data_IF_576095225041
#
_entry.id   IF_576095225041
#
_cell.length_a   1.000
_cell.length_b   1.000
_cell.length_c   1.000
_cell.angle_alpha   90.00
_cell.angle_beta   90.00
_cell.angle_gamma   90.00
#
_symmetry.space_group_name_H-M   'P 1'
#
loop_
_entity.id
_entity.type
_entity.pdbx_description
1 polymer ?
#
# COMPACT_ATOMS: atom_id res chain seq x y z
N UNK A 1 40.21 -19.07 -40.15
CA UNK A 1 41.24 -18.17 -40.79
C UNK A 1 41.16 -17.07 -40.00
N UNK A 2 42.50 -16.81 -38.79
CA UNK A 2 42.50 -15.50 -37.64
C UNK A 2 41.78 -15.23 -36.89
N UNK A 3 41.40 -15.31 -35.59
CA UNK A 3 42.81 -15.70 -34.43
C UNK A 3 43.25 -14.26 -33.97
N UNK A 4 42.97 -13.88 -32.90
CA UNK A 4 43.65 -13.04 -31.85
C UNK A 4 42.65 -13.63 -30.30
N UNK A 5 43.52 -14.22 -29.70
CA UNK A 5 44.49 -14.35 -28.39
C UNK A 5 44.23 -13.24 -27.61
N UNK A 6 44.16 -13.96 -25.89
CA UNK A 6 44.15 -13.38 -24.56
C UNK A 6 45.17 -12.73 -24.36
N UNK A 7 45.06 -11.46 -24.07
CA UNK A 7 46.26 -11.37 -22.93
C UNK A 7 46.07 -11.12 -21.38
N UNK A 8 46.45 -12.12 -20.80
CA UNK A 8 46.75 -12.14 -19.24
C UNK A 8 47.47 -11.40 -19.33
N UNK A 9 47.47 -10.55 -17.86
CA UNK A 9 48.47 -9.78 -17.29
C UNK A 9 48.50 -10.14 -15.40
N UNK A 10 49.25 -10.82 -15.22
CA UNK A 10 49.42 -11.45 -13.81
C UNK A 10 50.49 -10.08 -13.01
N UNK A 11 50.54 -10.35 -11.90
CA UNK A 11 51.49 -9.75 -10.68
C UNK A 11 51.68 -8.31 -10.79
N UNK A 12 50.84 -8.39 -9.27
CA UNK A 12 52.06 -8.31 -7.91
C UNK A 12 51.34 -7.97 -6.46
N UNK A 13 51.35 -9.15 -5.26
CA UNK A 13 51.67 -8.62 -4.51
C UNK A 13 52.66 -8.70 -3.34
N UNK A 14 53.44 -7.87 -2.13
CA UNK A 14 52.22 -7.34 -1.19
C UNK A 14 52.46 -6.42 -0.65
N UNK A 15 52.33 -5.97 0.86
CA UNK A 15 52.84 -5.18 1.41
C UNK A 15 52.18 -5.31 2.77
N UNK A 16 52.02 -6.38 4.05
CA UNK A 16 52.09 -6.33 5.33
C UNK A 16 52.79 -4.67 5.91
N UNK A 17 52.04 -4.28 6.35
CA UNK A 17 52.34 -3.31 8.18
C UNK A 17 51.15 -3.37 8.87
N UNK A 18 51.63 -4.35 9.69
CA UNK A 18 51.00 -5.10 11.42
C UNK A 18 51.66 -3.53 11.58
N UNK A 19 50.58 -3.08 12.75
CA UNK A 19 50.61 -1.86 13.62
C UNK A 19 50.07 -2.67 15.51
N UNK A 20 50.57 -3.16 15.97
CA UNK A 20 50.73 -3.26 17.29
C UNK A 20 50.16 -2.12 17.97
N UNK A 21 49.16 -2.41 18.80
CA UNK A 21 48.36 -1.48 19.95
C UNK A 21 49.04 -2.52 20.88
N UNK A 22 49.88 -1.11 21.72
CA UNK A 22 49.90 -1.81 23.14
C UNK A 22 49.29 -1.79 24.23
N UNK A 23 48.67 -2.86 24.92
CA UNK A 23 48.27 -2.06 26.00
C UNK A 23 48.82 -1.98 27.42
N UNK A 24 49.23 -1.09 27.77
CA UNK A 24 49.42 -0.36 29.04
C UNK A 24 48.37 -0.70 29.87
N UNK A 25 48.51 -1.32 31.04
CA UNK A 25 48.26 -2.10 31.96
C UNK A 25 48.41 -0.62 33.40
N UNK A 26 47.62 0.09 33.95
CA UNK A 26 48.00 0.68 35.20
C UNK A 26 46.99 -0.07 35.84
N UNK A 27 48.22 -0.18 36.97
CA UNK A 27 47.73 -0.98 38.44
C UNK A 27 47.62 0.22 39.05
N UNK A 28 46.78 0.79 40.16
CA UNK A 28 47.31 1.25 41.41
C UNK A 28 46.47 0.90 42.37
N UNK A 29 47.28 -0.02 43.69
CA UNK A 29 47.37 0.45 45.01
C UNK A 29 45.92 0.96 45.26
N UNK A 30 45.62 -0.41 46.58
CA UNK A 30 44.83 -0.61 47.77
C UNK A 30 45.31 0.95 48.75
N UNK A 31 44.40 1.44 49.30
CA UNK A 31 44.86 2.02 50.77
C UNK A 31 43.47 2.22 51.35
N UNK A 32 43.75 0.88 52.63
CA UNK A 32 42.76 0.87 53.66
C UNK A 32 42.60 2.11 54.79
N UNK A 33 41.61 3.14 55.24
CA UNK A 33 41.28 3.95 56.04
C UNK A 33 40.48 2.78 57.06
N UNK A 34 40.05 2.62 57.92
CA UNK A 34 39.22 2.19 58.86
C UNK A 34 38.81 3.24 60.33
N UNK A 35 37.85 3.51 60.65
CA UNK A 35 37.45 3.51 62.12
C UNK A 35 36.19 4.56 61.55
N UNK A 36 34.93 4.16 62.57
CA UNK A 36 34.40 4.70 64.16
C UNK A 36 33.10 5.33 63.45
N UNK A 37 31.83 5.07 63.82
CA UNK A 37 31.25 4.91 65.12
C UNK A 37 29.70 5.33 64.62
N UNK A 38 29.06 4.57 65.38
CA UNK A 38 27.58 4.62 65.53
C UNK A 38 26.99 5.81 65.70
N UNK A 39 25.38 6.12 64.86
CA UNK A 39 24.56 6.01 65.51
C UNK A 39 22.92 5.43 65.30
N UNK A 40 22.22 4.95 65.74
CA UNK A 40 21.06 4.23 65.59
C UNK A 40 20.32 5.20 64.84
N UNK A 41 19.57 5.32 63.86
CA UNK A 41 17.62 5.56 63.96
C UNK A 41 17.46 4.87 62.46
N UNK A 42 16.56 4.19 63.04
CA UNK A 42 15.07 3.36 62.73
C UNK A 42 14.61 4.76 61.40
N UNK A 43 14.56 3.80 60.32
CA UNK A 43 13.78 4.54 59.72
C UNK A 43 13.44 3.30 58.72
N UNK A 44 11.75 3.09 58.87
CA UNK A 44 10.99 2.02 57.86
C UNK A 44 11.25 2.17 56.76
N UNK A 45 12.19 1.55 55.73
CA UNK A 45 11.96 1.33 54.36
C UNK A 45 10.72 0.61 53.88
N UNK A 46 10.06 1.82 53.40
CA UNK A 46 9.18 1.69 52.15
C UNK A 46 9.24 0.81 51.20
N UNK A 47 8.93 -0.25 51.36
CA UNK A 47 9.66 -1.33 50.04
C UNK A 47 8.76 -0.41 48.94
N UNK A 48 8.93 0.65 47.70
CA UNK A 48 7.86 1.12 46.52
C UNK A 48 8.59 -0.39 45.72
N UNK A 49 7.66 -0.95 45.41
CA UNK A 49 7.38 -2.03 44.61
C UNK A 49 7.26 -0.78 43.41
N UNK A 50 8.14 -0.99 42.43
CA UNK A 50 8.33 -0.26 41.06
C UNK A 50 7.78 -1.60 39.83
N UNK A 51 5.72 -1.80 40.42
CA UNK A 51 5.39 -2.13 39.68
C UNK A 51 5.50 -1.16 38.20
N UNK A 52 5.98 -1.83 36.99
CA UNK A 52 6.03 -1.24 35.74
C UNK A 52 4.92 -1.71 35.34
N UNK A 53 3.65 -0.45 35.73
CA UNK A 53 2.27 -0.86 35.43
C UNK A 53 2.74 -0.09 33.87
N UNK A 54 2.53 -0.77 32.74
CA UNK A 54 2.41 -0.65 31.55
C UNK A 54 0.66 -0.20 31.27
N UNK A 55 0.43 0.84 31.69
CA UNK A 55 -1.18 1.50 31.13
C UNK A 55 -0.80 2.04 30.15
N UNK A 56 -2.15 1.38 29.25
CA UNK A 56 -1.79 2.42 27.83
C UNK A 56 -2.11 3.65 28.12
N UNK A 57 -1.00 4.87 27.62
CA UNK A 57 -1.16 6.09 28.01
C UNK A 57 -2.37 6.59 27.28
N UNK A 58 -3.40 7.01 27.90
CA UNK A 58 -4.33 7.63 27.22
C UNK A 58 -4.10 8.90 26.69
N UNK A 59 -2.97 9.21 26.22
CA UNK A 59 -2.25 10.11 24.97
C UNK A 59 -2.95 11.21 24.07
N UNK A 60 -3.44 11.61 24.26
CA UNK A 60 -4.15 12.43 22.99
C UNK A 60 -3.42 12.33 21.52
N UNK A 61 -4.30 11.61 20.88
CA UNK A 61 -3.11 11.56 19.05
C UNK A 61 -2.87 12.74 18.83
N UNK A 62 -1.61 12.34 18.90
CA UNK A 62 -0.91 14.35 18.51
C UNK A 62 -0.02 13.67 16.85
N UNK A 63 -0.24 12.38 16.55
CA UNK A 63 0.29 12.54 14.82
C UNK A 63 0.13 11.42 14.35
N UNK A 64 0.26 11.68 13.04
CA UNK A 64 -0.48 10.33 12.17
C UNK A 64 0.52 10.37 10.90
N UNK A 65 1.12 9.79 10.50
CA UNK A 65 2.11 9.05 9.84
C UNK A 65 1.55 8.60 8.36
N UNK A 66 1.31 8.98 7.09
CA UNK A 66 0.66 8.11 6.50
C UNK A 66 1.97 8.01 4.82
N UNK A 67 2.41 6.86 5.02
CA UNK A 67 3.43 5.92 4.09
C UNK A 67 2.31 5.43 2.64
N UNK A 68 2.12 6.08 1.52
CA UNK A 68 1.66 5.58 0.05
C UNK A 68 2.52 5.22 -0.72
N UNK A 69 2.68 4.46 -1.63
CA UNK A 69 3.08 4.27 -2.83
C UNK A 69 3.57 5.20 -4.31
N UNK A 70 2.62 5.85 -4.43
CA UNK A 70 2.56 7.09 -5.78
C UNK A 70 1.64 7.90 -5.56
N UNK A 71 2.19 9.36 -5.10
CA UNK A 71 1.02 9.92 -5.39
C UNK A 71 0.85 11.01 -6.44
N UNK A 72 1.32 10.37 -7.59
CA UNK A 72 0.91 10.60 -8.93
C UNK A 72 -0.30 9.63 -9.43
N UNK A 73 -0.93 8.98 -8.51
CA UNK A 73 -2.57 8.53 -8.55
C UNK A 73 -3.09 9.01 -7.57
N UNK A 74 -4.33 9.73 -7.77
CA UNK A 74 -5.18 10.39 -7.14
C UNK A 74 -5.26 9.82 -6.18
N UNK A 75 -5.87 8.70 -6.05
CA UNK A 75 -6.08 7.61 -5.09
C UNK A 75 -5.46 7.65 -3.97
N UNK A 76 -3.95 7.91 -3.73
CA UNK A 76 -3.86 7.89 -2.84
C UNK A 76 -3.37 9.54 -2.04
N UNK A 77 -4.00 10.73 -3.18
CA UNK A 77 -4.10 11.62 -2.65
C UNK A 77 -5.44 11.75 -1.67
N UNK A 78 -6.26 11.05 -1.89
CA UNK A 78 -7.49 10.67 -1.46
C UNK A 78 -7.58 10.12 0.25
N UNK A 79 -6.78 9.12 -0.01
CA UNK A 79 -6.04 8.05 0.93
C UNK A 79 -5.87 9.45 1.91
N UNK A 80 -4.62 9.89 1.72
CA UNK A 80 -3.65 10.96 2.79
C UNK A 80 -4.88 12.31 3.30
N UNK A 81 -5.91 12.54 2.42
CA UNK A 81 -7.17 13.72 2.50
C UNK A 81 -8.21 13.22 4.05
N UNK A 82 -8.37 12.15 3.58
CA UNK A 82 -9.03 11.01 4.61
C UNK A 82 -8.25 10.79 6.01
N UNK A 83 -7.26 10.41 6.13
CA UNK A 83 -6.70 10.09 6.96
C UNK A 83 -6.20 11.28 7.97
N UNK A 84 -5.79 12.63 7.29
CA UNK A 84 -5.67 13.93 7.86
C UNK A 84 -7.04 14.19 8.57
N UNK A 85 -8.18 14.21 7.63
CA UNK A 85 -9.18 14.77 8.31
C UNK A 85 -9.70 13.81 9.55
N UNK A 86 -9.58 12.49 9.42
CA UNK A 86 -10.03 11.68 10.75
C UNK A 86 -8.73 11.75 11.90
N UNK A 87 -7.75 12.50 11.16
CA UNK A 87 -6.53 12.69 12.79
C UNK A 87 -7.44 13.74 13.43
N UNK A 88 -7.79 15.17 12.48
CA UNK A 88 -8.18 16.43 13.07
C UNK A 88 -9.32 16.63 14.05
N UNK A 89 -10.29 15.11 13.85
CA UNK A 89 -11.38 15.03 14.12
C UNK A 89 -11.71 14.37 15.48
N UNK A 90 -10.11 13.40 15.71
CA UNK A 90 -10.40 12.28 16.83
C UNK A 90 -9.50 12.92 17.90
N UNK A 91 -8.14 14.03 17.70
CA UNK A 91 -6.98 14.86 17.86
C UNK A 91 -7.08 15.99 17.81
N UNK A 92 -7.95 16.61 17.26
CA UNK A 92 -7.98 18.62 17.21
C UNK A 92 -7.39 19.11 16.18
N UNK A 93 -7.04 20.40 16.10
CA UNK A 93 -6.59 21.00 15.25
C UNK A 93 -4.85 20.71 15.35
N UNK A 94 -4.17 20.53 16.21
CA UNK A 94 -3.03 20.25 16.37
C UNK A 94 -2.28 19.16 15.98
N UNK A 95 -3.16 18.17 15.72
CA UNK A 95 -2.53 16.87 15.41
C UNK A 95 -2.31 17.31 14.02
N UNK A 96 -0.56 16.54 14.17
CA UNK A 96 0.30 16.70 12.78
C UNK A 96 0.04 15.43 11.73
N UNK A 97 -0.39 15.60 10.89
CA UNK A 97 -0.27 14.49 9.64
C UNK A 97 0.65 15.00 9.15
N UNK A 98 1.74 13.63 8.33
CA UNK A 98 2.53 13.14 7.45
C UNK A 98 2.45 12.40 6.39
N UNK A 99 2.00 12.99 5.38
CA UNK A 99 1.85 12.10 3.92
C UNK A 99 3.28 12.21 3.41
N UNK A 100 3.61 10.67 2.97
CA UNK A 100 4.90 10.64 2.44
C UNK A 100 4.47 9.35 0.78
N UNK A 101 5.46 9.81 -0.07
CA UNK A 101 4.83 8.73 -1.07
C UNK A 101 6.45 7.91 -1.50
N UNK A 102 6.86 6.69 -1.77
CA UNK A 102 7.53 5.88 -2.32
C UNK A 102 8.00 5.50 -3.76
N UNK A 103 7.08 6.69 -4.29
CA UNK A 103 7.53 6.15 -5.79
C UNK A 103 7.43 4.93 -6.12
N UNK A 104 6.64 3.97 -5.42
CA UNK A 104 6.90 2.54 -5.88
C UNK A 104 8.15 1.90 -5.19
N UNK A 105 9.09 2.26 -4.67
CA UNK A 105 10.15 2.16 -3.86
C UNK A 105 10.30 1.33 -2.98
N UNK A 106 10.49 0.15 -2.32
CA UNK A 106 10.61 -0.73 -1.02
C UNK A 106 11.39 -0.10 -0.50
N UNK A 107 12.61 0.08 -0.85
CA UNK A 107 13.71 1.15 0.15
C UNK A 107 13.72 2.08 0.68
N UNK A 108 12.98 2.97 -0.04
CA UNK A 108 12.44 4.24 0.04
C UNK A 108 11.30 4.39 0.95
N UNK A 109 10.08 3.32 1.13
CA UNK A 109 9.44 3.37 1.79
C UNK A 109 10.20 2.75 3.22
N UNK A 110 10.85 1.62 3.09
CA UNK A 110 11.44 1.13 4.10
C UNK A 110 11.80 2.21 5.34
N UNK A 111 13.18 3.01 4.54
CA UNK A 111 13.61 4.67 5.07
C UNK A 111 12.39 5.42 5.71
N UNK A 112 11.27 5.74 5.36
CA UNK A 112 10.20 6.01 5.52
C UNK A 112 9.82 6.16 6.51
N UNK A 113 9.45 4.62 6.78
CA UNK A 113 9.24 3.67 8.02
C UNK A 113 10.04 4.22 9.26
N UNK A 114 11.26 3.93 9.18
CA UNK A 114 12.08 4.19 10.00
C UNK A 114 12.34 5.70 10.67
N UNK A 115 12.20 6.37 10.03
CA UNK A 115 11.90 7.71 10.13
C UNK A 115 10.85 8.31 11.12
N UNK A 116 9.53 7.58 10.81
CA UNK A 116 8.43 7.27 11.03
C UNK A 116 8.88 7.38 12.53
N UNK A 117 9.37 6.18 13.07
CA UNK A 117 9.73 5.64 14.27
C UNK A 117 10.70 6.21 15.19
N UNK A 118 11.56 6.74 14.73
CA UNK A 118 12.70 7.58 14.88
C UNK A 118 12.17 9.20 15.67
N UNK A 119 11.02 9.48 14.82
CA UNK A 119 9.71 10.79 15.49
C UNK A 119 9.31 10.57 16.60
N UNK A 120 8.46 9.12 16.78
CA UNK A 120 7.95 8.99 17.77
C UNK A 120 6.52 9.30 17.40
N UNK A 121 5.77 8.68 16.06
CA UNK A 121 4.67 9.12 15.64
C UNK A 121 3.49 8.30 16.24
N UNK A 122 2.46 8.86 16.48
CA UNK A 122 1.27 8.22 16.97
C UNK A 122 0.54 6.96 16.90
N UNK A 123 0.90 6.98 14.99
CA UNK A 123 0.64 5.81 14.60
C UNK A 123 1.03 5.98 13.23
N UNK A 124 0.87 5.03 12.54
CA UNK A 124 1.41 4.79 10.61
C UNK A 124 -0.06 4.30 10.08
N UNK A 125 -0.27 4.63 9.12
CA UNK A 125 -0.87 4.36 7.89
C UNK A 125 -0.26 3.72 6.94
N UNK A 126 -0.70 2.56 6.97
CA UNK A 126 0.56 2.19 5.45
C UNK A 126 -0.28 1.58 4.04
N UNK A 127 0.05 2.05 2.76
CA UNK A 127 -0.47 1.84 1.51
C UNK A 127 1.28 0.76 1.16
N UNK A 128 1.34 -0.51 1.23
CA UNK A 128 2.61 -1.21 1.16
C UNK A 128 2.92 -1.31 -0.40
N UNK A 129 4.25 -0.67 -0.52
CA UNK A 129 5.13 -0.76 -2.26
C UNK A 129 5.23 -2.39 -2.32
N UNK A 130 5.30 -3.11 -1.52
CA UNK A 130 5.30 -5.05 -1.55
C UNK A 130 4.80 -5.61 -0.35
N UNK A 131 3.79 -6.53 -0.68
CA UNK A 131 2.78 -6.78 0.37
C UNK A 131 3.65 -7.81 1.25
N UNK A 132 4.87 -8.20 0.64
CA UNK A 132 5.72 -9.31 1.64
C UNK A 132 7.07 -8.22 2.01
N UNK A 133 7.82 -8.11 0.77
CA UNK A 133 9.09 -7.01 1.06
C UNK A 133 9.06 -6.31 2.14
N UNK A 134 7.78 -5.47 2.70
CA UNK A 134 7.74 -4.23 3.78
C UNK A 134 7.66 -5.01 4.95
N UNK A 135 7.43 -6.43 5.25
CA UNK A 135 7.61 -6.70 6.48
C UNK A 135 8.32 -6.74 7.49
N UNK A 136 9.70 -6.88 7.37
CA UNK A 136 10.71 -6.03 8.39
C UNK A 136 10.38 -4.34 8.68
N UNK A 137 9.70 -3.41 8.25
CA UNK A 137 9.65 -2.72 8.61
C UNK A 137 8.50 -2.60 9.36
N UNK A 138 7.24 -3.19 9.02
CA UNK A 138 6.38 -3.31 10.04
C UNK A 138 6.40 -3.99 11.10
N UNK A 139 7.61 -5.30 11.53
CA UNK A 139 7.65 -5.66 12.70
C UNK A 139 9.18 -4.23 13.01
N UNK A 140 9.86 -3.68 12.73
CA UNK A 140 10.61 -2.50 13.40
C UNK A 140 9.37 -1.57 14.02
N UNK A 141 8.56 -1.04 13.36
CA UNK A 141 7.56 -0.46 13.86
C UNK A 141 6.23 -0.68 15.16
N UNK A 142 6.13 -1.89 15.19
CA UNK A 142 5.60 -2.70 15.96
C UNK A 142 6.68 -3.27 17.83
N UNK A 143 7.57 -3.47 17.25
CA UNK A 143 8.49 -3.46 18.24
C UNK A 143 9.12 -1.70 19.09
N UNK A 144 8.98 -0.49 18.32
CA UNK A 144 8.31 0.30 18.86
C UNK A 144 6.79 0.85 19.54
N UNK A 145 6.43 -0.02 19.61
CA UNK A 145 5.57 -0.17 19.84
C UNK A 145 4.27 1.32 19.14
N UNK A 146 4.60 1.42 18.05
CA UNK A 146 4.03 2.23 16.94
C UNK A 146 2.78 1.11 16.33
N UNK A 147 1.37 1.69 16.61
CA UNK A 147 0.72 1.27 15.59
C UNK A 147 0.84 1.79 14.45
N UNK A 148 0.39 -0.23 13.55
CA UNK A 148 0.41 0.04 12.33
C UNK A 148 -0.77 -0.26 11.08
N UNK A 149 -1.10 0.57 10.92
CA UNK A 149 -2.40 -0.03 10.32
C UNK A 149 -2.27 0.10 8.48
N UNK A 150 -3.13 -1.50 7.67
CA UNK A 150 -2.51 -1.31 6.73
C UNK A 150 -3.41 -0.91 5.71
N UNK A 151 -3.69 -0.04 4.63
CA UNK A 151 -4.74 0.65 3.81
C UNK A 151 -4.78 0.27 2.59
N UNK A 152 -6.00 -0.24 2.15
CA UNK A 152 -6.21 -0.31 0.34
C UNK A 152 -5.06 -1.82 0.22
N UNK A 153 -3.88 -1.96 0.34
CA UNK A 153 -3.49 -3.56 0.29
C UNK A 153 -2.91 -3.77 1.58
N UNK A 154 -2.95 -5.22 1.66
CA UNK A 154 -2.25 -5.60 2.69
C UNK A 154 -0.71 -5.54 2.90
N UNK A 155 -0.26 -5.99 4.41
CA UNK A 155 1.10 -5.54 4.81
C UNK A 155 1.68 -7.36 5.51
N UNK A 156 2.56 -7.44 4.94
CA UNK A 156 3.16 -8.98 6.23
C UNK A 156 3.76 -8.00 7.28
N UNK A 157 4.24 -8.50 7.88
CA UNK A 157 5.08 -8.58 9.18
C UNK A 157 4.32 -8.04 10.70
N UNK A 158 2.69 -8.41 10.24
CA UNK A 158 1.74 -8.34 11.91
C UNK A 158 1.33 -6.85 11.66
N UNK A 159 0.79 -6.12 10.79
CA UNK A 159 0.15 -5.32 11.03
C UNK A 159 -0.95 -5.35 12.01
N UNK A 160 -1.43 -4.35 12.62
CA UNK A 160 -2.13 -4.51 13.51
C UNK A 160 -3.74 -4.42 13.16
N UNK A 161 -4.25 -3.88 11.90
CA UNK A 161 -5.46 -4.04 11.12
C UNK A 161 -4.62 -3.89 9.59
N UNK A 162 -5.88 -4.31 8.61
CA UNK A 162 -5.96 -3.85 7.30
C UNK A 162 -6.83 -3.23 7.05
N UNK A 163 -7.09 -2.15 6.59
CA UNK A 163 -8.38 -1.60 5.53
C UNK A 163 -8.64 -1.77 4.85
N UNK A 164 -9.37 -2.31 4.07
CA UNK A 164 -9.13 -2.26 2.56
C UNK A 164 -10.49 -2.30 1.28
N UNK A 165 -10.45 -2.07 0.30
CA UNK A 165 -11.85 -2.58 -0.23
C UNK A 165 -11.99 -3.84 -0.69
N UNK A 166 -13.36 -4.34 -0.60
CA UNK A 166 -13.54 -5.66 -1.10
C UNK A 166 -13.04 -6.49 -2.32
N UNK A 167 -11.59 -6.26 -2.23
CA UNK A 167 -11.05 -6.34 -4.08
C UNK A 167 -10.99 -7.59 -4.74
N UNK A 168 -12.15 -8.83 -4.15
CA UNK A 168 -12.66 -9.85 -4.95
C UNK A 168 -13.98 -9.56 -5.28
N UNK A 169 -14.81 -8.73 -4.52
CA UNK A 169 -15.68 -8.09 -5.10
C UNK A 169 -15.94 -7.49 -6.08
N UNK A 170 -14.48 -6.59 -6.17
CA UNK A 170 -14.67 -5.38 -6.99
C UNK A 170 -14.06 -6.08 -8.80
N UNK A 171 -13.66 -7.20 -8.24
CA UNK A 171 -13.20 -8.05 -9.78
C UNK A 171 -14.49 -8.84 -10.22
N UNK A 172 -15.25 -9.41 -9.14
CA UNK A 172 -16.39 -10.27 -9.69
C UNK A 172 -17.61 -9.03 -10.14
N UNK A 173 -17.52 -7.95 -9.49
CA UNK A 173 -18.67 -6.99 -10.05
C UNK A 173 -18.31 -6.22 -11.44
N UNK A 174 -17.63 -6.09 -11.74
CA UNK A 174 -16.81 -5.66 -13.00
C UNK A 174 -16.81 -6.55 -13.89
N UNK A 175 -16.43 -7.84 -13.59
CA UNK A 175 -16.47 -8.69 -14.90
C UNK A 175 -17.98 -9.75 -14.55
N UNK A 176 -18.77 -9.56 -13.87
CA UNK A 176 -20.31 -9.74 -14.40
C UNK A 176 -20.44 -8.63 -15.02
N UNK A 177 -20.26 -7.60 -14.81
CA UNK A 177 -20.82 -6.11 -15.87
C UNK A 177 -20.51 -6.81 -17.42
N UNK A 178 -19.09 -7.76 -17.63
CA UNK A 178 -18.32 -7.70 -18.74
C UNK A 178 -19.49 -8.88 -19.47
N UNK A 179 -19.47 -9.92 -18.54
CA UNK A 179 -20.49 -10.91 -18.56
C UNK A 179 -21.81 -10.94 -19.57
N UNK A 180 -22.55 -9.94 -18.84
CA UNK A 180 -23.82 -9.84 -18.79
C UNK A 180 -23.77 -8.86 -19.91
N UNK A 181 -23.02 -7.86 -20.38
CA UNK A 181 -22.84 -7.37 -21.96
C UNK A 181 -22.53 -7.99 -22.58
N UNK A 182 -21.34 -9.12 -22.87
CA UNK A 182 -21.31 -9.81 -24.01
C UNK A 182 -22.31 -11.44 -24.38
N UNK A 183 -23.24 -11.32 -23.12
CA UNK A 183 -23.99 -11.84 -22.77
C UNK A 183 -23.26 -13.62 -23.20
N UNK A 184 -22.50 -13.64 -22.30
CA UNK A 184 -21.71 -15.24 -21.46
C UNK A 184 -20.68 -15.23 -22.55
N UNK A 185 -20.49 -14.45 -24.06
CA UNK A 185 -19.98 -14.46 -24.93
C UNK A 185 -19.01 -13.85 -25.85
N UNK A 186 -17.34 -14.22 -25.40
CA UNK A 186 -16.48 -13.14 -26.42
C UNK A 186 -15.26 -13.16 -26.02
N UNK A 187 -14.15 -12.45 -26.68
CA UNK A 187 -12.50 -12.18 -26.28
C UNK A 187 -12.47 -10.97 -25.36
N UNK A 188 -11.63 -11.25 -24.25
CA UNK A 188 -11.58 -10.27 -22.84
C UNK A 188 -9.98 -10.18 -22.87
N UNK A 189 -9.63 -9.37 -22.36
CA UNK A 189 -8.17 -9.05 -21.63
C UNK A 189 -8.77 -8.64 -20.76
N UNK A 190 -7.20 -8.95 -20.02
CA UNK A 190 -7.41 -7.98 -18.55
C UNK A 190 -6.12 -7.38 -18.41
N UNK A 191 -6.13 -6.21 -18.51
CA UNK A 191 -4.69 -5.36 -18.05
C UNK A 191 -4.56 -5.44 -16.54
N UNK A 192 -3.46 -6.51 -16.27
CA UNK A 192 -2.83 -6.52 -15.11
C UNK A 192 -2.05 -5.37 -13.96
N UNK A 193 -1.39 -5.61 -12.96
CA UNK A 193 -0.90 -4.78 -12.42
C UNK A 193 0.03 -5.35 -11.71
N UNK A 194 0.57 -4.86 -10.76
CA UNK A 194 2.14 -5.39 -9.55
C UNK A 194 1.19 -6.84 -8.94
N UNK A 195 1.86 -6.77 -8.59
CA UNK A 195 1.84 -8.20 -7.45
C UNK A 195 1.47 -8.02 -5.82
N UNK A 196 0.79 -7.46 -5.74
CA UNK A 196 0.10 -6.48 -4.49
C UNK A 196 -1.19 -7.32 -4.18
N UNK A 197 -2.09 -7.24 -3.17
CA UNK A 197 -2.69 -8.42 -2.51
C UNK A 197 -4.19 -7.71 -3.73
N UNK A 198 -4.53 -6.35 -3.34
CA UNK A 198 -5.57 -5.68 -4.15
C UNK A 198 -5.86 -5.87 -5.31
N UNK A 199 -4.46 -5.89 -6.07
CA UNK A 199 -4.61 -6.78 -7.65
C UNK A 199 -4.74 -7.71 -7.69
N UNK A 200 -4.21 -8.97 -7.02
CA UNK A 200 -4.54 -10.14 -7.08
C UNK A 200 -5.84 -10.62 -7.19
N UNK A 201 -6.24 -10.16 -6.00
CA UNK A 201 -7.99 -10.11 -5.46
C UNK A 201 -8.86 -9.91 -6.49
N UNK A 202 -8.49 -8.56 -7.21
CA UNK A 202 -9.48 -8.27 -8.52
C UNK A 202 -9.31 -9.27 -9.65
N UNK A 203 -8.51 -9.53 -9.83
CA UNK A 203 -7.73 -10.61 -10.46
C UNK A 203 -8.82 -12.07 -10.52
N UNK A 204 -8.48 -12.62 -9.58
CA UNK A 204 -9.10 -13.64 -8.85
C UNK A 204 -10.31 -13.51 -8.78
N UNK A 205 -11.69 -12.51 -8.69
CA UNK A 205 -12.51 -12.04 -8.87
C UNK A 205 -12.91 -12.28 -9.98
N UNK A 206 -12.05 -11.58 -11.15
CA UNK A 206 -12.98 -11.43 -12.53
C UNK A 206 -12.37 -12.96 -12.89
N UNK A 207 -11.59 -13.87 -12.93
CA UNK A 207 -11.63 -15.50 -13.15
C UNK A 207 -12.55 -15.86 -12.32
N UNK A 208 -13.30 -15.60 -11.64
CA UNK A 208 -14.04 -16.62 -10.84
C UNK A 208 -15.49 -16.18 -11.68
N UNK A 209 -15.35 -15.15 -11.89
CA UNK A 209 -16.85 -14.79 -12.48
C UNK A 209 -16.36 -15.34 -14.42
N UNK A 210 -15.36 -15.24 -14.85
CA UNK A 210 -15.08 -15.67 -15.95
C UNK A 210 -15.02 -17.29 -16.14
N UNK A 211 -14.88 -18.38 -15.36
CA UNK A 211 -14.93 -19.44 -15.24
C UNK A 211 -16.57 -20.17 -15.34
N UNK A 212 -17.12 -19.08 -15.14
CA UNK A 212 -18.85 -19.77 -15.25
C UNK A 212 -19.53 -19.57 -16.51
N UNK A 213 -18.43 -19.15 -17.76
CA UNK A 213 -19.37 -18.54 -18.89
C UNK A 213 -17.86 -19.05 -19.75
N UNK A 214 -18.12 -20.35 -20.19
CA UNK A 214 -17.03 -21.12 -21.48
C UNK A 214 -16.62 -20.49 -22.18
N UNK A 215 -17.51 -19.88 -22.64
CA UNK A 215 -17.71 -18.98 -24.98
C UNK A 215 -16.90 -17.80 -23.89
N UNK A 216 -16.21 -17.29 -23.06
CA UNK A 216 -15.72 -16.23 -22.55
C UNK A 216 -14.52 -16.53 -22.84
N UNK A 217 -13.28 -15.86 -23.96
CA UNK A 217 -11.59 -16.48 -23.78
C UNK A 217 -11.41 -15.20 -23.48
N UNK A 218 -10.38 -15.59 -21.97
CA UNK A 218 -9.28 -14.71 -21.73
C UNK A 218 -7.82 -14.94 -22.97
N UNK A 219 -7.57 -13.62 -23.74
CA UNK A 219 -6.95 -13.53 -24.31
C UNK A 219 -5.54 -12.89 -23.62
N UNK A 220 -5.66 -12.43 -23.01
CA UNK A 220 -4.21 -11.94 -22.01
C UNK A 220 -4.88 -11.42 -20.52
N UNK A 221 -3.71 -11.92 -19.99
CA UNK A 221 -4.12 -11.47 -18.36
C UNK A 221 -2.91 -11.45 -17.30
N UNK A 222 -1.19 -11.62 -17.82
CA UNK A 222 -0.55 -11.55 -17.45
C UNK A 222 0.70 -10.47 -17.30
N UNK A 223 0.08 -9.19 -18.50
CA UNK A 223 1.02 -8.21 -18.79
C UNK A 223 0.46 -6.98 -17.55
N UNK A 224 1.72 -6.60 -16.87
CA UNK A 224 1.94 -5.82 -16.03
C UNK A 224 1.54 -4.15 -16.15
N UNK A 225 0.65 -3.51 -16.37
CA UNK A 225 0.75 -2.37 -16.45
C UNK A 225 0.93 -1.56 -15.16
N UNK A 226 1.82 -1.79 -13.92
CA UNK A 226 2.35 -1.23 -13.11
C UNK A 226 0.99 -0.23 -12.15
N UNK A 227 -0.14 -0.27 -12.33
CA UNK A 227 -1.26 0.05 -11.62
C UNK A 227 -1.35 1.75 -12.08
N UNK A 228 -0.61 2.28 -13.59
CA UNK A 228 -0.50 3.42 -14.12
C UNK A 228 -0.76 3.82 -15.57
N UNK A 229 -1.35 5.15 -15.71
CA UNK A 229 -1.93 5.20 -16.86
C UNK A 229 -0.67 5.16 -18.37
N UNK A 230 0.24 5.58 -18.31
CA UNK A 230 1.51 4.89 -18.98
C UNK A 230 1.64 3.60 -19.24
N UNK A 231 1.88 3.08 -18.06
CA UNK A 231 1.28 0.99 -18.27
C UNK A 231 0.55 0.71 -18.86
N UNK A 232 -0.64 1.11 -18.16
CA UNK A 232 -2.21 1.09 -19.31
C UNK A 232 -2.26 1.17 -21.22
N UNK A 233 -1.42 2.49 -21.32
CA UNK A 233 -1.53 2.60 -22.75
C UNK A 233 -0.30 2.05 -23.54
N UNK A 234 0.67 1.43 -22.82
CA UNK A 234 1.58 0.29 -23.13
C UNK A 234 1.37 -0.93 -23.23
N UNK A 235 0.60 -1.53 -22.56
CA UNK A 235 0.11 -2.56 -22.29
C UNK A 235 -1.26 -3.22 -23.57
N UNK A 236 -1.78 -1.95 -23.67
CA UNK A 236 -3.12 -1.76 -24.06
C UNK A 236 -2.07 -1.99 -25.87
N UNK A 237 -1.19 -1.04 -25.96
CA UNK A 237 -0.97 -0.71 -27.34
C UNK A 237 -0.33 -2.32 -27.77
N UNK A 238 0.49 -3.03 -27.01
CA UNK A 238 1.20 -4.29 -27.52
C UNK A 238 -0.19 -5.23 -27.28
N UNK A 239 -1.15 -5.35 -26.83
CA UNK A 239 -2.25 -6.14 -27.15
C UNK A 239 -2.90 -6.26 -28.19
N UNK A 240 -3.13 -4.47 -28.44
CA UNK A 240 -4.02 -4.01 -30.06
C UNK A 240 -3.23 -4.65 -31.20
N UNK A 241 -1.57 -4.63 -30.91
CA UNK A 241 -1.00 -5.38 -31.84
C UNK A 241 -0.77 -6.69 -32.23
N UNK A 242 -1.10 -7.66 -31.00
CA UNK A 242 -1.20 -8.82 -30.66
C UNK A 242 -2.54 -9.65 -31.20
N UNK A 243 -3.47 -9.05 -30.90
CA UNK A 243 -5.18 -9.65 -31.18
C UNK A 243 -6.21 -8.55 -32.03
N UNK A 244 -6.19 -9.01 -33.31
CA UNK A 244 -7.09 -8.19 -34.59
C UNK A 244 -8.47 -8.16 -33.78
N UNK A 245 -8.47 -8.78 -32.71
CA UNK A 245 -10.42 -8.88 -32.76
C UNK A 245 -10.50 -8.89 -31.10
N UNK A 246 -10.86 -8.09 -30.41
CA UNK A 246 -11.03 -8.11 -28.69
C UNK A 246 -12.34 -7.67 -28.25
N UNK A 247 -13.11 -7.79 -27.67
CA UNK A 247 -14.45 -7.28 -27.36
C UNK A 247 -15.07 -6.86 -26.12
N UNK A 248 -14.28 -6.98 -24.54
CA UNK A 248 -13.78 -6.57 -24.27
C UNK A 248 -12.67 -6.20 -22.89
N UNK A 249 -12.29 -5.38 -22.32
CA UNK A 249 -11.27 -5.23 -21.61
C UNK A 249 -11.61 -5.07 -19.94
N UNK A 250 -11.24 -5.79 -19.25
CA UNK A 250 -10.80 -5.50 -17.87
C UNK A 250 -9.34 -4.75 -17.55
N UNK A 251 -9.40 -3.67 -16.80
CA UNK A 251 -8.53 -3.36 -15.90
C UNK A 251 -8.12 -3.09 -14.53
N UNK A 252 -7.34 -3.66 -14.24
CA UNK A 252 -7.14 -3.96 -12.51
C UNK A 252 -7.52 -2.36 -11.78
N UNK A 253 -7.85 -0.91 -12.50
CA UNK A 253 -8.08 0.29 -12.27
C UNK A 253 -8.04 1.02 -13.26
N UNK A 254 -8.83 2.08 -12.65
CA UNK A 254 -8.96 3.13 -13.57
C UNK A 254 -7.89 3.84 -14.51
N UNK A 255 -6.83 4.38 -13.62
CA UNK A 255 -5.68 4.89 -14.96
C UNK A 255 -5.11 4.01 -15.56
N UNK A 256 -4.94 2.19 -15.63
CA UNK A 256 -4.94 1.75 -16.31
C UNK A 256 -5.94 1.44 -17.59
N UNK A 257 -7.02 1.40 -17.46
CA UNK A 257 -8.40 1.57 -17.95
C UNK A 257 -8.52 2.96 -18.68
N UNK A 258 -7.64 4.33 -18.53
CA UNK A 258 -7.44 5.24 -19.12
C UNK A 258 -6.39 5.38 -20.38
N UNK A 259 -5.52 4.99 -19.87
CA UNK A 259 -4.55 4.81 -20.46
C UNK A 259 -4.99 3.66 -21.89
N UNK A 260 -5.76 2.68 -21.28
CA UNK A 260 -6.08 1.50 -22.40
C UNK A 260 -6.88 2.30 -23.51
N UNK A 261 -7.99 3.11 -23.38
CA UNK A 261 -8.84 4.07 -24.27
C UNK A 261 -8.13 4.83 -25.02
N UNK A 262 -6.64 5.23 -24.68
CA UNK A 262 -6.00 6.45 -25.06
C UNK A 262 -5.33 5.47 -26.44
N UNK A 263 -4.66 3.91 -25.94
CA UNK A 263 -4.04 3.41 -27.14
C UNK A 263 -5.01 2.70 -27.76
N UNK A 264 -6.34 3.02 -27.80
CA UNK A 264 -7.24 2.27 -28.57
C UNK A 264 -7.34 3.37 -29.45
N UNK A 265 -7.54 4.89 -29.11
CA UNK A 265 -8.20 5.98 -29.87
C UNK A 265 -6.67 6.13 -30.95
N UNK A 266 -5.41 6.42 -30.43
CA UNK A 266 -3.89 6.04 -31.26
C UNK A 266 -3.97 5.05 -32.52
N UNK A 267 -4.33 4.18 -32.09
CA UNK A 267 -4.92 2.70 -33.21
C UNK A 267 -6.27 2.32 -33.77
N UNK A 268 -6.89 3.80 -33.50
CA UNK A 268 -8.16 3.84 -34.26
C UNK A 268 -8.86 2.72 -33.77
N UNK A 269 -9.00 1.32 -32.81
CA UNK A 269 -10.26 0.89 -32.24
C UNK A 269 -10.81 0.83 -31.69
N UNK A 270 -11.92 1.02 -31.39
CA UNK A 270 -13.34 1.01 -30.71
C UNK A 270 -14.57 0.11 -30.88
N UNK A 271 -14.00 -1.25 -31.31
CA UNK A 271 -14.97 -2.17 -31.58
C UNK A 271 -14.93 -3.03 -29.98
N UNK A 272 -14.54 -2.69 -29.00
CA UNK A 272 -15.11 -3.13 -27.20
C UNK A 272 -15.29 -2.02 -26.75
N UNK A 273 -15.17 -2.46 -25.47
CA UNK A 273 -15.42 -1.17 -23.91
C UNK A 273 -14.52 -1.66 -23.23
N UNK A 274 -14.48 -0.91 -21.93
CA UNK A 274 -13.23 -1.03 -21.39
C UNK A 274 -14.04 -0.64 -19.74
N UNK A 275 -13.61 -1.27 -18.71
CA UNK A 275 -14.06 -1.72 -17.73
C UNK A 275 -13.00 -1.56 -16.45
N UNK A 276 -13.10 -0.88 -15.20
CA UNK A 276 -12.06 -0.29 -14.78
C UNK A 276 -12.21 -0.82 -12.98
N UNK A 277 -11.31 -0.42 -12.16
CA UNK A 277 -11.59 0.09 -10.75
C UNK A 277 -11.60 1.05 -10.10
N UNK A 278 -11.62 1.60 -9.29
CA UNK A 278 -11.31 2.86 -8.39
C UNK A 278 -12.83 3.79 -8.20
N UNK A 279 -13.71 4.06 -9.38
CA UNK A 279 -14.57 5.15 -8.97
C UNK A 279 -13.53 6.91 -9.61
N UNK A 280 -12.72 6.72 -9.78
CA UNK A 280 -11.69 7.82 -10.36
C UNK A 280 -12.64 9.07 -10.82
N UNK A 281 -12.36 10.38 -10.47
CA UNK A 281 -12.71 11.35 -11.07
C UNK A 281 -13.06 11.01 -12.36
N UNK A 282 -11.70 11.06 -13.23
CA UNK A 282 -11.40 11.08 -14.78
C UNK A 282 -12.10 9.96 -15.19
N UNK A 283 -12.20 8.48 -14.61
CA UNK A 283 -13.06 7.83 -15.01
C UNK A 283 -14.80 8.10 -14.93
N UNK A 284 -15.38 8.81 -14.19
CA UNK A 284 -16.31 9.22 -13.67
C UNK A 284 -16.57 9.91 -14.97
N UNK A 285 -15.58 10.99 -15.15
CA UNK A 285 -16.04 11.91 -16.53
C UNK A 285 -15.95 11.63 -17.47
N UNK A 286 -15.43 10.23 -17.78
CA UNK A 286 -15.16 9.04 -19.01
C UNK A 286 -16.84 8.44 -19.24
N UNK A 287 -16.98 8.42 -18.43
CA UNK A 287 -18.65 7.45 -18.09
C UNK A 287 -20.19 8.56 -18.80
N UNK A 288 -19.71 9.80 -18.40
CA UNK A 288 -20.58 10.37 -18.57
C UNK A 288 -19.75 10.94 -20.06
N UNK A 289 -19.04 10.42 -21.12
CA UNK A 289 -18.90 10.77 -22.62
C UNK A 289 -19.94 9.73 -23.38
N UNK A 290 -20.34 10.28 -24.07
CA UNK A 290 -21.05 9.15 -24.96
C UNK A 290 -20.08 8.00 -26.07
N UNK A 291 -19.03 8.77 -26.42
CA UNK A 291 -17.92 8.07 -27.41
C UNK A 291 -16.65 7.89 -26.75
N UNK A 292 -16.55 7.57 -25.30
CA UNK A 292 -16.04 6.84 -24.39
C UNK A 292 -15.68 5.46 -24.64
N UNK A 293 -14.62 4.69 -24.45
CA UNK A 293 -15.05 2.84 -25.33
C UNK A 293 -14.87 2.90 -23.11
N UNK A 294 -14.84 3.38 -22.07
CA UNK A 294 -14.66 3.00 -20.80
C UNK A 294 -16.50 2.90 -20.12
N UNK A 295 -16.81 2.43 -19.89
CA UNK A 295 -18.30 1.84 -19.79
C UNK A 295 -19.01 1.61 -18.35
N UNK A 296 -18.16 0.92 -17.31
CA UNK A 296 -18.02 1.11 -15.87
C UNK A 296 -16.65 0.83 -15.23
N UNK A 297 -16.98 1.21 -13.97
CA UNK A 297 -16.24 1.12 -12.82
C UNK A 297 -16.52 0.76 -11.74
N UNK A 298 -16.15 -0.17 -11.12
CA UNK A 298 -16.19 -0.78 -9.54
C UNK A 298 -15.34 -0.23 -8.84
N UNK A 299 -16.63 1.10 -8.29
CA UNK A 299 -16.03 2.31 -7.41
C UNK A 299 -15.67 1.74 -5.65
N UNK A 300 -14.56 2.54 -5.17
CA UNK A 300 -13.68 2.32 -4.41
C UNK A 300 -14.02 3.96 -3.12
N UNK A 301 -13.28 3.85 -2.28
CA UNK A 301 -13.90 5.33 -0.87
C UNK A 301 -12.47 4.87 -0.58
N UNK A 302 -11.28 5.38 -1.52
CA UNK A 302 -10.26 5.40 -0.54
C UNK A 302 -10.03 6.67 0.94
N UNK A 303 -11.02 7.53 0.63
CA UNK A 303 -10.95 8.80 2.10
C UNK A 303 -11.46 7.73 2.46
N UNK A 304 -12.69 7.19 2.89
CA UNK A 304 -13.41 6.59 3.54
C UNK A 304 -12.19 4.99 4.52
N UNK A 305 -11.61 4.93 3.23
CA UNK A 305 -11.07 4.10 3.80
C UNK A 305 -9.73 3.98 4.63
N UNK A 306 -9.05 5.55 4.42
CA UNK A 306 -8.01 5.49 5.50
C UNK A 306 -8.47 6.88 6.46
N UNK A 307 -9.92 7.30 6.91
CA UNK A 307 -10.49 7.40 7.86
C UNK A 307 -10.42 6.31 8.73
N UNK A 308 -10.99 5.39 8.24
CA UNK A 308 -11.52 4.40 9.14
C UNK A 308 -9.97 3.48 9.65
N UNK A 309 -9.05 3.58 8.70
CA UNK A 309 -7.53 3.02 8.98
C UNK A 309 -7.50 4.33 10.93
N UNK A 310 -7.10 5.08 10.33
CA UNK A 310 -7.27 6.37 11.51
C UNK A 310 -7.77 6.35 12.50
N UNK A 311 -9.13 6.05 12.57
CA UNK A 311 -10.33 5.53 13.97
C UNK A 311 -9.63 4.12 14.25
N UNK A 312 -9.32 3.14 13.96
CA UNK A 312 -9.07 2.00 14.25
C UNK A 312 -7.60 1.72 15.05
N UNK A 313 -6.49 2.75 13.97
CA UNK A 313 -5.53 2.56 14.90
C UNK A 313 -5.33 3.67 16.10
N UNK A 314 -6.47 4.52 16.40
CA UNK A 314 -6.88 4.95 17.44
C UNK A 314 -7.30 4.35 18.53
N UNK A 315 -8.69 3.68 18.25
CA UNK A 315 -8.88 2.52 19.31
C UNK A 315 -7.81 1.78 20.04
N UNK A 316 -6.79 0.72 19.00
CA UNK A 316 -5.79 -0.22 19.38
C UNK A 316 -4.84 1.27 20.30
N UNK A 317 -4.86 2.17 19.50
CA UNK A 317 -3.82 2.84 21.06
C UNK A 317 -4.13 2.89 21.96
N UNK A 318 -5.84 3.08 21.98
CA UNK A 318 -6.24 2.84 23.38
C UNK A 318 -6.71 1.48 24.51
N UNK A 319 -5.82 0.27 23.47
CA UNK A 319 -5.96 -1.00 24.07
C UNK A 319 -7.28 -1.69 23.27
N UNK A 320 -8.01 -0.88 22.64
CA UNK A 320 -9.09 -1.26 22.02
C UNK A 320 -8.65 -2.37 20.47
N UNK A 321 -8.67 -3.51 20.91
CA UNK A 321 -8.18 -4.11 19.46
C UNK A 321 -9.60 -4.70 18.49
N UNK A 322 -9.59 -4.45 17.27
CA UNK A 322 -10.81 -4.84 16.74
C UNK A 322 -11.17 -6.34 16.52
N UNK A 323 -12.36 -6.88 16.66
CA UNK A 323 -12.30 -8.15 16.70
C UNK A 323 -12.03 -9.25 15.12
N UNK A 324 -12.43 -8.24 14.39
CA UNK A 324 -11.42 -8.45 13.26
C UNK A 324 -10.74 -8.07 12.75
N UNK A 325 -9.72 -7.93 12.46
CA UNK A 325 -8.54 -6.73 12.07
C UNK A 325 -8.72 -6.80 10.55
N UNK A 326 -9.14 -7.30 9.80
CA UNK A 326 -9.63 -7.31 8.13
C UNK A 326 -10.71 -6.76 7.77
N UNK A 327 -10.57 -5.51 7.88
CA UNK A 327 -11.78 -4.69 7.19
C UNK A 327 -12.37 -4.60 5.74
N UNK A 328 -13.44 -4.87 5.44
CA UNK A 328 -13.38 -4.85 3.89
C UNK A 328 -14.52 -3.78 3.90
N UNK A 329 -14.24 -2.77 3.12
CA UNK A 329 -14.99 -1.55 2.91
C UNK A 329 -15.48 -2.44 0.95
N UNK A 330 -17.36 -2.09 1.01
CA UNK A 330 -17.86 -2.67 0.15
C UNK A 330 -17.60 -1.90 -1.16
N UNK A 331 -17.83 -2.50 -2.33
CA UNK A 331 -17.65 -1.51 -3.74
C UNK A 331 -19.27 -1.62 -4.41
N UNK A 332 -19.01 -0.19 -5.24
CA UNK A 332 -20.41 -0.11 -6.15
C UNK A 332 -19.96 -0.19 -7.21
N UNK A 333 -20.28 -1.26 -7.99
CA UNK A 333 -19.93 -0.63 -9.49
C UNK A 333 -21.23 0.79 -10.25
N UNK A 334 -20.29 1.32 -10.54
CA UNK A 334 -20.73 3.05 -11.40
C UNK A 334 -20.96 2.24 -13.10
N UNK A 335 -21.70 2.95 -14.02
CA UNK A 335 -21.67 2.84 -15.48
C UNK A 335 -22.48 4.17 -15.83
N UNK A 336 -22.81 4.33 -17.09
CA UNK A 336 -23.15 5.23 -17.56
C UNK A 336 -25.13 5.55 -17.00
N UNK A 337 -25.53 4.68 -17.02
CA UNK A 337 -26.75 4.81 -16.10
C UNK A 337 -26.81 5.21 -14.90
N UNK A 338 -25.98 5.08 -14.04
CA UNK A 338 -25.93 5.71 -12.18
C UNK A 338 -24.88 6.72 -12.02
N UNK A 339 -24.44 6.37 -12.94
CA UNK A 339 -22.56 7.53 -12.47
C UNK A 339 -23.37 9.24 -12.01
N UNK A 340 -24.30 9.54 -12.61
CA UNK A 340 -24.77 10.96 -12.04
C UNK A 340 -25.22 11.23 -10.87
N UNK A 341 -25.86 9.50 -10.16
CA UNK A 341 -26.02 9.92 -8.57
C UNK A 341 -24.62 9.82 -7.83
N UNK A 342 -23.44 9.44 -8.49
CA UNK A 342 -22.33 9.23 -7.14
C UNK A 342 -21.61 10.77 -7.47
N UNK A 343 -21.09 11.21 -6.08
CA UNK A 343 -20.73 12.43 -6.35
C UNK A 343 -18.46 12.24 -6.07
N UNK A 344 -18.39 10.79 -6.50
CA UNK A 344 -16.93 10.24 -6.53
C UNK A 344 -16.22 10.49 -5.69
N UNK A 345 -15.38 10.53 -5.61
CA UNK A 345 -14.29 10.77 -4.05
C UNK A 345 -13.94 11.62 -3.27
N UNK A 346 -15.24 11.99 -3.02
CA UNK A 346 -15.71 13.22 -2.12
C UNK A 346 -15.43 13.32 -0.51
N UNK A 347 -14.57 14.50 0.37
CA UNK A 347 -14.01 14.60 1.28
C UNK A 347 -15.48 14.78 2.15
N UNK A 348 -17.03 14.73 1.93
CA UNK A 348 -17.90 14.53 2.80
C UNK A 348 -18.54 13.34 3.31
#
# INVERSE_FOLDING_TARGET
MLGWQLHIYDRLSPNEHSLEFEVKRVTIALSLFSLLSSTLASCTAASQNAQNSTQPSNSELSSVAVAVRDLGNPFFVQVGKGAEAEAKKLGGANVRTTLVSSGDDLNQQFNQIENFIASNVGMIVLNAADTKGIAPAVEKAKQAGIPIIAVDTAAEGGVDATVTSNNVQAGEVSCQYIADRLKGKGSVVIINGPPVASVVERVQGCQSVFSKYPDIKVLSKDQNAEGSRDGGLRVMSDILTSFPKIDAVFAINDPCAIGAELAAKQAQRSEFFIVGVDGAPEALDALKQNNSLFVATAAQDPFRMAAKAVEVGNEIRKGNKPANPNILIPVALIDRENVHQHKGWTSE
#
